data_IF_427492484308
#
_entry.id   IF_427492484308
#
_cell.length_a   1.000
_cell.length_b   1.000
_cell.length_c   1.000
_cell.angle_alpha   90.00
_cell.angle_beta   90.00
_cell.angle_gamma   90.00
#
_symmetry.space_group_name_H-M   'P 1'
#
loop_
_entity.id
_entity.type
_entity.pdbx_description
1 polymer ?
#
# COMPACT_ATOMS: atom_id res chain seq x y z
N UNK A 1 17.70 46.01 4.56
CA UNK A 1 18.04 45.34 5.96
C UNK A 1 17.27 45.34 6.75
N UNK A 2 17.66 44.93 8.01
CA UNK A 2 16.22 45.18 9.03
C UNK A 2 15.16 44.18 9.13
N UNK A 3 14.56 43.49 10.10
CA UNK A 3 14.67 43.70 11.21
C UNK A 3 14.09 42.62 12.30
N UNK A 4 14.25 42.81 13.66
CA UNK A 4 13.51 41.92 14.85
C UNK A 4 12.11 41.51 14.42
N UNK A 5 11.08 40.55 15.66
CA UNK A 5 11.92 39.71 16.52
C UNK A 5 10.66 38.91 16.76
N UNK A 6 10.52 38.01 17.77
CA UNK A 6 10.42 37.62 19.33
C UNK A 6 11.71 36.23 19.25
N UNK A 7 11.86 35.65 20.32
CA UNK A 7 11.98 35.41 21.99
C UNK A 7 11.29 34.73 22.65
N UNK A 8 11.78 34.39 23.82
CA UNK A 8 11.18 34.01 25.11
C UNK A 8 10.49 32.67 24.73
N UNK A 9 10.96 31.21 25.71
CA UNK A 9 12.23 31.13 26.80
C UNK A 9 11.98 30.10 27.74
N UNK A 10 12.61 29.65 28.58
CA UNK A 10 12.27 29.14 30.26
C UNK A 10 11.38 28.11 30.18
N UNK A 11 12.06 26.93 30.87
CA UNK A 11 13.36 26.73 32.29
C UNK A 11 12.78 25.76 32.93
N UNK A 12 13.02 25.41 33.95
CA UNK A 12 12.78 24.19 34.92
C UNK A 12 13.71 22.60 34.33
N UNK A 13 13.97 21.83 35.32
CA UNK A 13 13.57 21.62 36.51
C UNK A 13 12.41 20.52 36.63
N UNK A 14 12.44 19.62 37.42
CA UNK A 14 13.24 18.52 37.90
C UNK A 14 12.40 17.92 39.18
N UNK A 15 12.72 17.06 40.06
CA UNK A 15 11.99 15.95 40.96
C UNK A 15 10.45 15.60 40.62
N UNK A 16 10.37 14.61 41.06
CA UNK A 16 10.11 13.62 42.27
C UNK A 16 9.49 12.59 42.47
N UNK A 17 9.53 12.11 43.41
CA UNK A 17 8.85 10.63 44.15
C UNK A 17 7.50 10.79 44.36
N UNK A 18 6.19 10.59 43.72
CA UNK A 18 4.81 10.88 45.06
C UNK A 18 4.08 9.96 44.17
N UNK A 19 4.04 8.36 44.86
CA UNK A 19 3.16 8.10 45.90
C UNK A 19 1.37 8.15 45.68
N UNK A 20 1.05 6.99 45.61
CA UNK A 20 0.10 6.13 46.16
C UNK A 20 -1.61 6.97 46.62
N UNK A 21 -2.55 6.76 45.45
CA UNK A 21 -3.63 6.98 46.23
C UNK A 21 -4.54 6.78 45.18
N UNK A 22 -5.70 5.02 45.50
CA UNK A 22 -6.51 5.26 45.97
C UNK A 22 -7.73 5.79 45.33
N UNK A 23 -8.70 4.74 44.42
CA UNK A 23 -9.66 4.80 43.74
C UNK A 23 -10.78 5.78 44.04
N UNK A 24 -11.48 6.54 43.77
CA UNK A 24 -12.90 7.21 43.81
C UNK A 24 -13.32 7.44 42.00
N UNK A 25 -14.47 7.31 41.56
CA UNK A 25 -15.69 7.71 41.13
C UNK A 25 -15.23 9.04 40.12
N UNK A 26 -15.23 8.55 38.83
CA UNK A 26 -15.40 10.01 37.80
C UNK A 26 -14.60 9.34 36.28
N UNK A 27 -15.34 9.42 35.33
CA UNK A 27 -16.01 10.40 34.57
C UNK A 27 -15.82 11.66 34.26
N UNK A 28 -14.54 11.50 33.81
CA UNK A 28 -14.37 12.51 32.00
C UNK A 28 -12.58 12.16 31.97
N UNK A 29 -12.29 12.11 30.48
CA UNK A 29 -10.61 12.02 30.13
C UNK A 29 -11.22 11.73 28.54
N UNK A 30 -11.59 13.49 27.78
CA UNK A 30 -11.42 13.32 26.62
C UNK A 30 -10.08 13.98 26.23
N UNK A 31 -8.62 13.13 26.14
CA UNK A 31 -7.32 13.96 25.44
C UNK A 31 -7.32 13.40 24.71
N UNK A 32 -6.80 14.04 23.44
CA UNK A 32 -6.13 13.15 21.91
C UNK A 32 -5.29 13.34 21.48
N UNK A 33 -4.37 12.39 21.80
CA UNK A 33 -2.92 11.82 20.74
C UNK A 33 -3.39 9.87 20.79
N UNK A 34 -2.79 9.70 19.62
CA UNK A 34 -2.71 10.05 18.33
C UNK A 34 -3.50 9.99 16.99
N UNK A 35 -3.75 10.63 15.97
CA UNK A 35 -4.86 10.05 14.72
C UNK A 35 -3.21 9.91 13.80
N UNK A 36 -2.38 8.87 13.90
CA UNK A 36 -1.56 8.41 13.08
C UNK A 36 -1.43 6.62 12.91
N UNK A 37 -2.83 6.05 12.61
CA UNK A 37 -3.28 4.37 12.32
C UNK A 37 -3.01 5.41 10.29
N UNK A 38 -2.70 5.12 9.66
CA UNK A 38 -1.71 5.23 8.84
C UNK A 38 -2.62 3.84 8.00
N UNK A 39 -4.08 3.51 8.29
CA UNK A 39 -4.84 2.55 7.98
C UNK A 39 -4.39 1.87 6.13
N UNK A 40 -4.13 1.53 5.87
CA UNK A 40 -3.89 1.32 4.57
C UNK A 40 -4.61 0.10 4.43
N UNK A 41 -5.52 0.41 4.27
CA UNK A 41 -7.23 -0.34 3.77
C UNK A 41 -6.67 0.33 2.18
N UNK A 42 -5.69 -0.25 1.47
CA UNK A 42 -5.78 -0.10 -0.29
C UNK A 42 -6.95 -0.80 -0.40
N UNK A 43 -7.60 0.36 -1.29
CA UNK A 43 -9.00 -0.19 -1.14
C UNK A 43 -9.03 -1.71 -3.06
N UNK A 44 -9.33 -2.38 -2.46
CA UNK A 44 -9.29 -3.74 -3.55
C UNK A 44 -10.21 -3.72 -4.63
N UNK A 45 -10.71 -2.13 -4.82
CA UNK A 45 -11.08 -1.86 -5.95
C UNK A 45 -10.30 -1.40 -7.11
N UNK A 46 -9.15 -1.12 -6.74
CA UNK A 46 -7.92 -0.54 -7.36
C UNK A 46 -6.72 -2.11 -6.97
N UNK A 47 -6.79 -3.14 -6.95
CA UNK A 47 -5.76 -4.36 -6.94
C UNK A 47 -6.70 -5.70 -8.15
N UNK A 48 -5.73 -5.73 -8.99
CA UNK A 48 -5.20 -6.92 -9.84
C UNK A 48 -4.40 -7.94 -9.44
N UNK A 49 -5.28 -9.31 -8.90
CA UNK A 49 -4.21 -10.05 -8.69
C UNK A 49 -4.64 -11.48 -9.92
N UNK A 50 -2.90 -11.59 -10.47
CA UNK A 50 -3.21 -12.63 -11.57
C UNK A 50 -2.70 -13.97 -11.17
N UNK A 51 -2.56 -14.85 -12.22
CA UNK A 51 -1.57 -16.01 -11.42
C UNK A 51 -1.15 -16.90 -12.42
N UNK A 52 -0.18 -17.48 -12.28
CA UNK A 52 0.71 -17.96 -13.70
C UNK A 52 1.09 -19.24 -13.22
N UNK A 53 1.53 -20.02 -14.28
CA UNK A 53 1.90 -21.28 -14.58
C UNK A 53 3.22 -21.87 -13.75
N UNK A 54 4.09 -20.76 -14.03
CA UNK A 54 5.32 -20.88 -13.32
C UNK A 54 6.13 -19.56 -13.03
N UNK A 55 6.92 -19.08 -11.56
CA UNK A 55 7.19 -17.78 -11.19
C UNK A 55 8.52 -18.70 -10.20
N UNK A 56 9.55 -17.46 -10.47
CA UNK A 56 10.84 -17.57 -9.61
C UNK A 56 11.05 -16.08 -9.89
N UNK A 57 12.32 -15.59 -8.40
CA UNK A 57 13.04 -14.98 -8.40
C UNK A 57 13.69 -14.04 -9.77
N UNK A 58 13.76 -14.84 -10.66
CA UNK A 58 14.52 -13.91 -12.39
C UNK A 58 13.07 -13.34 -12.59
N UNK A 59 12.01 -13.57 -12.57
CA UNK A 59 10.49 -13.74 -12.89
C UNK A 59 10.28 -11.89 -12.34
N UNK A 60 10.48 -12.50 -11.22
CA UNK A 60 9.72 -11.05 -10.07
C UNK A 60 11.19 -9.92 -10.83
N UNK A 61 12.01 -9.92 -11.00
CA UNK A 61 12.35 -8.45 -11.38
C UNK A 61 12.34 -8.18 -12.97
N UNK A 62 11.91 -9.12 -13.76
CA UNK A 62 11.63 -8.54 -15.41
C UNK A 62 10.19 -8.30 -14.66
N UNK A 63 9.36 -9.02 -14.21
CA UNK A 63 7.66 -8.25 -14.12
C UNK A 63 7.79 -6.74 -13.59
N UNK A 64 8.33 -6.71 -11.86
CA UNK A 64 8.57 -5.58 -11.67
C UNK A 64 9.28 -4.38 -12.25
N UNK A 65 9.99 -4.14 -13.46
CA UNK A 65 10.65 -4.04 -14.11
C UNK A 65 10.11 -3.35 -15.02
N UNK A 66 9.13 -4.21 -15.63
CA UNK A 66 8.30 -3.61 -16.75
C UNK A 66 6.96 -2.75 -16.21
N UNK A 67 6.32 -3.16 -14.95
CA UNK A 67 5.48 -2.77 -14.48
C UNK A 67 5.49 -1.43 -13.76
N UNK A 68 7.33 -0.64 -13.18
CA UNK A 68 7.78 0.08 -12.80
C UNK A 68 7.89 1.36 -14.09
N UNK A 69 7.79 1.07 -15.16
CA UNK A 69 7.98 1.58 -16.38
C UNK A 69 6.34 1.87 -16.54
N UNK A 70 5.02 1.59 -16.39
CA UNK A 70 3.91 1.95 -16.09
C UNK A 70 3.49 2.83 -15.00
N UNK A 71 3.10 3.83 -15.31
CA UNK A 71 3.06 5.19 -14.32
C UNK A 71 1.34 4.68 -13.94
N UNK A 72 0.70 4.04 -14.36
CA UNK A 72 -0.88 3.96 -13.80
C UNK A 72 -1.07 3.20 -12.72
N UNK A 73 0.60 2.09 -12.31
CA UNK A 73 0.72 0.71 -11.15
C UNK A 73 1.65 2.07 -10.10
N UNK A 74 0.70 1.52 -8.86
CA UNK A 74 1.73 2.48 -7.44
C UNK A 74 2.69 1.05 -7.18
N UNK A 75 2.52 -0.35 -7.44
CA UNK A 75 2.61 -1.28 -6.03
C UNK A 75 2.60 -2.96 -7.00
N UNK A 76 3.90 -3.26 -7.06
CA UNK A 76 3.77 -4.82 -7.73
C UNK A 76 4.05 -5.29 -6.68
N UNK A 77 3.54 -6.68 -6.29
CA UNK A 77 3.74 -7.42 -5.53
C UNK A 77 3.62 -9.28 -5.75
N UNK A 78 5.15 -9.86 -5.60
CA UNK A 78 5.17 -11.04 -6.53
C UNK A 78 5.28 -12.21 -5.40
N UNK A 79 4.38 -13.07 -5.35
CA UNK A 79 4.44 -14.21 -4.45
C UNK A 79 4.99 -15.51 -5.27
N UNK A 80 5.93 -15.59 -5.21
CA UNK A 80 6.59 -16.98 -5.92
C UNK A 80 5.65 -18.37 -5.81
N UNK A 81 5.83 -18.79 -3.69
CA UNK A 81 4.97 -19.70 -3.56
C UNK A 81 3.75 -20.16 -4.33
N UNK A 82 2.54 -18.75 -4.36
CA UNK A 82 1.17 -18.98 -4.81
C UNK A 82 1.07 -18.88 -5.76
N UNK A 83 2.38 -18.71 -6.83
CA UNK A 83 2.89 -18.16 -8.39
C UNK A 83 1.99 -17.19 -8.96
N UNK A 84 1.62 -16.19 -8.00
CA UNK A 84 0.67 -15.05 -8.15
C UNK A 84 1.57 -13.86 -8.51
N UNK A 85 1.32 -12.91 -9.32
CA UNK A 85 1.49 -11.49 -8.86
C UNK A 85 0.01 -10.33 -8.77
N UNK A 86 0.28 -9.26 -7.76
CA UNK A 86 -1.16 -8.81 -7.18
C UNK A 86 0.02 -7.17 -7.96
N UNK A 87 -1.00 -6.69 -8.65
CA UNK A 87 -0.82 -5.02 -9.40
C UNK A 87 -1.29 -4.09 -7.66
N UNK A 88 -1.26 -3.13 -7.95
CA UNK A 88 -2.49 -1.90 -7.71
C UNK A 88 -2.21 -0.66 -8.44
N UNK A 89 -3.39 -0.41 -8.83
CA UNK A 89 -3.44 0.94 -9.57
C UNK A 89 -2.87 2.09 -8.65
N UNK A 90 -2.36 3.00 -9.48
CA UNK A 90 -2.93 4.32 -9.08
C UNK A 90 -4.39 4.71 -8.54
N UNK A 91 -4.93 5.38 -7.65
CA UNK A 91 -6.19 5.85 -7.15
C UNK A 91 -6.93 6.66 -8.35
N UNK A 92 -8.11 6.50 -8.42
CA UNK A 92 -8.89 7.46 -9.68
C UNK A 92 -8.40 6.20 -10.85
N UNK A 93 -7.05 5.31 -11.02
CA UNK A 93 -6.48 4.83 -11.92
C UNK A 93 -7.33 3.32 -12.05
N UNK A 94 -7.92 3.14 -13.64
CA UNK A 94 -8.23 1.81 -14.45
C UNK A 94 -7.57 1.10 -14.95
N UNK A 95 -6.84 0.35 -14.74
CA UNK A 95 -5.88 -0.66 -15.31
C UNK A 95 -6.54 -1.67 -16.60
N UNK A 96 -6.11 -1.62 -18.03
CA UNK A 96 -6.93 -2.22 -18.70
C UNK A 96 -6.77 -3.68 -18.31
N UNK A 97 -7.09 -4.78 -17.75
CA UNK A 97 -6.94 -6.45 -17.96
C UNK A 97 -6.27 -7.10 -19.17
N UNK A 98 -7.06 -7.03 -20.06
CA UNK A 98 -6.44 -6.62 -21.33
C UNK A 98 -4.71 -6.53 -21.90
N UNK A 99 -4.56 -4.96 -21.79
CA UNK A 99 -2.61 -4.23 -21.65
C UNK A 99 -2.18 -5.22 -20.39
N UNK A 100 -2.83 -5.54 -19.33
CA UNK A 100 -1.68 -6.85 -18.48
C UNK A 100 -1.33 -8.05 -18.73
N UNK A 101 -2.50 -8.43 -19.35
CA UNK A 101 -2.31 -10.00 -19.72
C UNK A 101 -1.49 -9.73 -21.60
N UNK A 102 -1.22 -8.85 -22.13
CA UNK A 102 -0.17 -8.84 -23.08
C UNK A 102 1.12 -8.70 -22.51
N UNK A 103 1.18 -7.10 -21.84
CA UNK A 103 2.85 -6.99 -20.75
C UNK A 103 3.16 -8.59 -20.30
N UNK A 104 2.27 -9.51 -19.44
CA UNK A 104 2.66 -10.79 -19.16
C UNK A 104 3.14 -11.35 -19.87
N UNK A 105 2.59 -11.90 -21.32
CA UNK A 105 3.09 -12.61 -22.79
C UNK A 105 4.19 -11.99 -23.01
N UNK A 106 4.30 -10.54 -23.08
CA UNK A 106 5.76 -10.08 -23.63
C UNK A 106 6.07 -10.63 -23.13
N UNK A 107 6.76 -10.95 -21.66
CA UNK A 107 7.68 -10.79 -20.84
C UNK A 107 8.04 -12.53 -20.60
N UNK A 108 7.10 -13.35 -21.81
CA UNK A 108 7.39 -14.82 -21.78
C UNK A 108 6.73 -15.35 -20.43
N UNK A 109 6.11 -15.05 -19.71
CA UNK A 109 4.67 -15.14 -19.04
C UNK A 109 3.11 -15.85 -19.77
N UNK A 110 2.87 -16.61 -19.04
CA UNK A 110 1.41 -17.42 -19.65
C UNK A 110 0.72 -17.55 -18.20
N UNK A 111 -0.30 -16.45 -18.38
CA UNK A 111 -1.34 -16.56 -17.29
C UNK A 111 -2.09 -17.23 -16.84
N UNK A 112 -2.86 -17.55 -16.39
CA UNK A 112 -4.15 -18.70 -16.41
C UNK A 112 -4.90 -18.25 -15.27
N UNK A 113 -5.01 -17.09 -14.94
CA UNK A 113 -6.48 -16.52 -14.17
C UNK A 113 -5.86 -14.78 -13.69
N UNK A 114 -6.82 -14.22 -13.99
CA UNK A 114 -6.48 -12.63 -13.41
C UNK A 114 -7.90 -12.70 -12.86
N UNK A 115 -7.27 -12.17 -11.83
CA UNK A 115 -9.01 -11.29 -11.24
C UNK A 115 -8.75 -9.98 -10.62
N UNK A 116 -9.67 -8.91 -11.56
CA UNK A 116 -9.93 -8.18 -11.27
C UNK A 116 -10.77 -7.03 -10.47
N UNK A 117 -11.34 -6.02 -9.87
CA UNK A 117 -12.95 -5.45 -9.58
C UNK A 117 -13.60 -5.87 -10.65
N UNK A 118 -13.45 -5.98 -12.25
CA UNK A 118 -14.44 -5.66 -13.11
C UNK A 118 -14.39 -7.19 -13.08
N UNK A 119 -13.97 -8.35 -12.30
CA UNK A 119 -14.31 -9.61 -12.27
C UNK A 119 -13.29 -10.16 -12.89
N UNK A 120 -13.18 -11.85 -12.57
CA UNK A 120 -12.30 -12.48 -12.72
C UNK A 120 -12.44 -13.44 -14.41
N UNK A 121 -11.00 -13.50 -14.65
CA UNK A 121 -10.88 -13.90 -16.47
C UNK A 121 -9.89 -15.53 -16.36
N UNK A 122 -10.15 -15.98 -17.00
CA UNK A 122 -9.85 -17.42 -17.13
C UNK A 122 -8.88 -17.52 -18.56
N UNK A 123 -9.09 -16.75 -19.12
CA UNK A 123 -8.27 -16.65 -20.41
C UNK A 123 -8.64 -15.32 -21.06
N UNK A 124 -7.68 -14.91 -21.90
CA UNK A 124 -6.89 -13.60 -22.63
C UNK A 124 -8.30 -12.64 -22.70
N UNK A 125 -8.65 -11.56 -21.75
CA UNK A 125 -9.65 -10.70 -22.08
C UNK A 125 -9.48 -10.02 -23.70
N UNK A 126 -10.54 -10.24 -23.84
CA UNK A 126 -11.41 -9.31 -25.07
C UNK A 126 -11.10 -8.18 -25.09
N UNK A 127 -11.89 -7.11 -23.98
CA UNK A 127 -12.03 -5.66 -23.06
C UNK A 127 -10.78 -5.80 -22.18
#
# INVERSE_FOLDING_TARGET
MEELRMMFGSNGNGLGLVALACLLSGWFSPAAASAETLDSKRDPSHQIVMTVGEMCGGCVKKITARFDSVDAVTKVVCSIEKKSVALVAKDGVKLSPKGIWELMESIGKTPKKMITPDGTFTSKPKR
#
